data_IF_199298601855
#
_entry.id   IF_199298601855
#
_cell.length_a   1.000
_cell.length_b   1.000
_cell.length_c   1.000
_cell.angle_alpha   90.00
_cell.angle_beta   90.00
_cell.angle_gamma   90.00
#
_symmetry.space_group_name_H-M   'P 1'
#
loop_
_entity.id
_entity.type
_entity.pdbx_description
1 polymer ?
#
# COMPACT_ATOMS: atom_id res chain seq x y z
N UNK A 1 -0.74 -5.67 -7.52
CA UNK A 1 0.27 -4.71 -7.50
C UNK A 1 -0.14 -3.47 -6.96
N UNK A 2 0.80 -2.55 -6.44
CA UNK A 2 0.73 -1.41 -5.76
C UNK A 2 1.38 -0.08 -6.95
N UNK A 3 0.38 0.70 -6.85
CA UNK A 3 0.57 1.84 -7.35
C UNK A 3 1.22 3.28 -6.59
N UNK A 4 1.85 4.16 -7.10
CA UNK A 4 1.86 5.13 -6.12
C UNK A 4 1.45 6.46 -7.27
N UNK A 5 0.60 7.12 -6.88
CA UNK A 5 -0.29 8.42 -7.16
C UNK A 5 -0.28 9.43 -6.34
N UNK A 6 0.30 9.13 -5.03
CA UNK A 6 -0.33 10.33 -3.69
C UNK A 6 1.05 11.50 -4.08
N UNK A 7 1.66 11.80 -5.26
CA UNK A 7 2.65 12.50 -5.08
C UNK A 7 3.91 12.67 -4.81
N UNK A 8 3.99 11.77 -3.54
CA UNK A 8 5.27 11.64 -2.67
C UNK A 8 6.07 10.35 -2.86
N UNK A 9 7.39 10.31 -2.24
CA UNK A 9 7.74 8.73 -2.44
C UNK A 9 6.94 8.14 -1.38
N UNK A 10 6.94 6.69 -1.63
CA UNK A 10 6.45 5.84 -0.37
C UNK A 10 7.32 4.81 0.00
N UNK A 11 7.01 3.94 0.88
CA UNK A 11 7.36 3.11 1.85
C UNK A 11 6.61 1.81 1.72
N UNK A 12 6.73 0.56 1.16
CA UNK A 12 6.21 -0.37 1.83
C UNK A 12 6.91 -1.86 2.23
N UNK A 13 6.11 -2.59 2.72
CA UNK A 13 6.76 -3.94 3.55
C UNK A 13 5.38 -4.86 4.26
N UNK A 14 5.75 -6.21 4.77
CA UNK A 14 5.04 -7.28 4.56
C UNK A 14 4.85 -7.66 6.35
N UNK A 15 4.10 -7.11 7.52
CA UNK A 15 3.72 -7.26 8.95
C UNK A 15 5.13 -8.73 9.07
N UNK A 16 5.06 -9.61 8.37
CA UNK A 16 5.65 -10.70 8.51
C UNK A 16 7.21 -10.78 8.77
N UNK A 17 8.08 -9.39 7.97
CA UNK A 17 9.31 -9.21 8.13
C UNK A 17 10.14 -9.98 7.03
N UNK A 18 9.17 -10.46 6.02
CA UNK A 18 9.86 -11.34 5.05
C UNK A 18 10.34 -10.79 3.70
N UNK A 19 10.20 -9.70 3.67
CA UNK A 19 10.43 -8.70 2.85
C UNK A 19 11.06 -7.28 3.87
N UNK A 20 11.95 -6.73 3.44
CA UNK A 20 12.91 -5.27 3.81
C UNK A 20 11.77 -4.33 3.21
N UNK A 21 11.51 -3.72 4.58
CA UNK A 21 11.16 -2.38 3.70
C UNK A 21 11.88 -1.59 2.72
N UNK A 22 10.47 -1.31 1.67
CA UNK A 22 11.40 -0.87 0.13
C UNK A 22 10.86 0.51 -0.43
N UNK A 23 11.22 1.10 -0.71
CA UNK A 23 10.95 2.43 -1.12
C UNK A 23 9.88 2.22 -2.63
N UNK A 24 9.29 2.84 -2.79
CA UNK A 24 8.30 3.67 -4.01
C UNK A 24 8.28 4.58 -4.42
N UNK A 25 9.51 4.89 -5.34
CA UNK A 25 8.99 6.59 -5.68
C UNK A 25 7.87 6.82 -6.67
N UNK A 26 7.00 8.08 -6.52
CA UNK A 26 6.08 8.69 -6.91
C UNK A 26 6.31 8.40 -8.28
N UNK A 27 4.53 7.56 -8.65
CA UNK A 27 4.73 7.46 -10.33
C UNK A 27 5.03 6.41 -9.89
N UNK A 28 5.46 5.55 -9.32
CA UNK A 28 6.31 4.26 -9.43
C UNK A 28 4.98 2.78 -9.48
N UNK A 29 5.92 2.03 -9.93
CA UNK A 29 4.69 0.63 -9.51
C UNK A 29 5.41 -0.40 -8.34
N UNK A 30 4.96 -1.39 -7.80
CA UNK A 30 5.46 -2.66 -7.45
C UNK A 30 4.48 -3.75 -7.34
N UNK A 31 5.18 -4.74 -8.02
CA UNK A 31 4.39 -6.21 -7.62
C UNK A 31 4.71 -7.17 -6.72
N UNK A 32 3.92 -7.54 -5.80
CA UNK A 32 4.14 -8.50 -4.76
C UNK A 32 3.67 -10.20 -5.69
N UNK A 33 4.78 -10.71 -5.50
CA UNK A 33 3.83 -11.99 -5.74
C UNK A 33 4.53 -13.24 -5.28
N UNK A 34 4.45 -14.53 -4.98
CA UNK A 34 4.49 -15.22 -4.00
C UNK A 34 4.25 -15.17 -2.14
N UNK A 35 3.18 -13.99 -2.60
CA UNK A 35 2.94 -13.39 -0.79
C UNK A 35 2.82 -15.02 0.07
N UNK A 36 3.08 -14.95 1.27
CA UNK A 36 2.64 -16.29 2.10
C UNK A 36 0.70 -16.09 2.07
N UNK A 37 0.29 -16.96 2.47
CA UNK A 37 -0.87 -17.15 2.77
C UNK A 37 -1.30 -16.36 4.05
N UNK A 38 -0.44 -15.55 4.55
CA UNK A 38 -1.13 -14.95 6.01
C UNK A 38 0.27 -14.33 6.00
N UNK A 39 -0.72 -12.18 5.04
CA UNK A 39 0.67 -11.53 5.42
C UNK A 39 -0.42 -10.11 5.31
N UNK A 40 0.36 -8.91 5.77
CA UNK A 40 -0.04 -8.08 5.74
C UNK A 40 0.91 -6.78 5.41
N UNK A 41 -0.05 -5.70 4.28
CA UNK A 41 1.21 -5.11 2.92
C UNK A 41 0.82 -3.97 3.53
N UNK A 42 2.00 -3.15 4.54
CA UNK A 42 2.41 -1.63 4.96
C UNK A 42 2.32 -1.06 3.80
N UNK A 43 1.72 0.07 3.76
CA UNK A 43 2.09 1.15 3.01
C UNK A 43 1.92 2.72 3.58
N UNK A 44 3.21 2.74 3.85
CA UNK A 44 3.12 4.70 4.18
C UNK A 44 4.34 5.46 3.48
N UNK A 45 4.04 6.67 3.92
CA UNK A 45 5.10 8.16 3.52
C UNK A 45 6.14 7.85 4.14
N UNK A 46 7.62 7.86 3.52
CA UNK A 46 8.53 7.90 3.70
C UNK A 46 8.40 9.14 4.79
N UNK A 47 9.60 8.99 5.75
CA UNK A 47 9.38 9.61 7.18
C UNK A 47 9.65 11.47 6.95
N UNK A 48 10.25 12.08 5.72
CA UNK A 48 10.03 13.11 6.02
C UNK A 48 8.26 13.69 5.25
N UNK A 49 7.96 13.06 4.45
CA UNK A 49 6.20 13.28 4.47
C UNK A 49 5.48 12.55 5.01
N UNK A 50 5.38 12.11 5.91
CA UNK A 50 4.46 11.56 7.00
C UNK A 50 3.51 12.31 8.04
N UNK A 51 3.43 13.47 7.85
CA UNK A 51 2.26 14.62 7.66
C UNK A 51 1.56 14.28 6.50
N UNK A 52 1.74 14.09 5.11
CA UNK A 52 0.75 13.78 4.21
C UNK A 52 -0.06 12.63 4.60
N UNK A 53 -1.69 12.73 4.43
CA UNK A 53 -2.74 11.56 4.62
C UNK A 53 -2.75 11.05 3.17
N UNK A 54 -2.75 9.72 3.44
CA UNK A 54 -3.16 8.87 1.78
C UNK A 54 -4.72 8.39 1.93
N UNK A 55 -4.83 7.92 0.73
CA UNK A 55 -6.15 7.54 0.58
C UNK A 55 -5.98 6.25 -0.74
N UNK A 56 -6.56 4.73 -0.70
CA UNK A 56 -6.05 4.14 -1.07
C UNK A 56 -7.90 3.77 -1.91
N UNK A 57 -7.36 3.50 -3.61
CA UNK A 57 -8.34 2.94 -3.92
C UNK A 57 -7.95 1.58 -4.70
N UNK A 58 -8.48 0.47 -4.41
CA UNK A 58 -8.17 -1.19 -4.38
C UNK A 58 -9.51 -1.84 -5.48
N UNK A 59 -9.10 -2.20 -6.18
CA UNK A 59 -9.54 -3.08 -7.09
C UNK A 59 -9.21 -4.93 -7.32
N UNK A 60 -10.03 -5.70 -7.22
CA UNK A 60 -9.84 -6.86 -7.43
C UNK A 60 -9.89 -7.42 -8.91
N UNK A 61 -9.19 -7.83 -9.77
CA UNK A 61 -9.68 -8.11 -10.69
C UNK A 61 -9.85 -9.61 -11.24
N UNK A 62 -10.44 -10.06 -12.28
CA UNK A 62 -11.26 -11.20 -12.70
C UNK A 62 -9.90 -12.46 -12.42
N UNK A 63 -8.66 -12.41 -12.38
CA UNK A 63 -7.48 -12.99 -12.82
C UNK A 63 -6.74 -13.08 -10.95
N UNK A 64 -7.92 -12.69 -10.07
CA UNK A 64 -7.81 -12.92 -8.34
C UNK A 64 -6.71 -12.30 -8.16
N UNK A 65 -6.28 -10.97 -9.34
CA UNK A 65 -5.12 -9.59 -8.57
C UNK A 65 -5.31 -8.74 -8.16
N UNK A 66 -4.92 -8.16 -6.73
CA UNK A 66 -5.03 -6.65 -6.04
C UNK A 66 -4.43 -5.69 -6.48
N UNK A 67 -5.32 -4.88 -7.04
CA UNK A 67 -4.28 -3.48 -7.48
C UNK A 67 -4.58 -2.35 -6.52
N UNK A 68 -3.81 -1.44 -5.94
CA UNK A 68 -3.95 -0.61 -4.68
C UNK A 68 -3.38 0.51 -5.75
N UNK A 69 -4.15 1.50 -5.66
CA UNK A 69 -3.87 2.66 -6.48
C UNK A 69 -4.06 3.83 -5.16
N UNK A 70 -2.65 4.36 -4.79
CA UNK A 70 -2.19 4.77 -3.29
C UNK A 70 -2.43 6.70 -3.85
N UNK A 71 -3.42 7.25 -3.14
CA UNK A 71 -3.37 8.80 -3.85
C UNK A 71 -3.42 9.88 -2.24
N UNK A 72 -2.95 11.36 -2.80
CA UNK A 72 -3.10 12.00 -1.53
C UNK A 72 -4.60 12.36 -0.92
N UNK A 73 -4.82 12.17 0.12
CA UNK A 73 -6.15 12.53 1.12
C UNK A 73 -6.24 13.87 1.38
N UNK A 74 -6.85 15.06 0.60
CA UNK A 74 -6.76 15.99 1.68
C UNK A 74 -7.66 16.18 3.33
N UNK A 75 -7.63 14.67 3.23
CA UNK A 75 -8.91 14.81 4.66
C UNK A 75 -7.41 14.39 5.86
N UNK A 76 -7.37 15.29 6.51
CA UNK A 76 -6.69 14.65 7.76
C UNK A 76 -6.81 13.97 8.46
N UNK A 77 -7.84 13.18 8.71
CA UNK A 77 -7.97 11.42 9.55
C UNK A 77 -7.68 10.63 8.11
N UNK A 78 -7.16 10.97 7.12
CA UNK A 78 -6.62 10.38 6.04
C UNK A 78 -5.99 9.18 6.64
N UNK A 79 -5.48 7.73 6.19
CA UNK A 79 -5.44 6.40 6.53
C UNK A 79 -3.61 6.41 6.38
N UNK A 80 -2.82 5.89 7.07
CA UNK A 80 -1.69 5.91 7.03
C UNK A 80 -1.17 4.24 5.91
N UNK A 81 -2.37 3.44 6.44
CA UNK A 81 -1.52 2.33 6.20
C UNK A 81 -2.72 1.54 5.70
N UNK A 82 -2.64 -0.07 4.82
CA UNK A 82 -3.55 -0.77 4.28
C UNK A 82 -3.38 -1.97 5.20
N UNK A 83 -4.37 -2.74 4.99
CA UNK A 83 -4.27 -4.58 5.03
C UNK A 83 -4.67 -5.27 4.26
N UNK A 84 -4.17 -6.07 3.13
CA UNK A 84 -4.82 -7.11 2.66
C UNK A 84 -4.23 -8.46 3.41
N UNK A 85 -6.15 -8.75 3.49
CA UNK A 85 -5.90 -10.41 3.83
C UNK A 85 -5.52 -10.98 3.11
N UNK A 86 -5.58 -12.61 3.30
CA UNK A 86 -5.14 -13.95 1.98
C UNK A 86 -6.83 -14.24 1.76
N UNK A 87 -7.67 -13.90 2.69
CA UNK A 87 -9.70 -13.57 1.97
C UNK A 87 -9.88 -12.68 1.21
N UNK A 88 -9.08 -12.09 0.56
CA UNK A 88 -9.31 -10.70 0.00
C UNK A 88 -9.81 -9.69 0.93
N UNK A 89 -10.22 -9.45 2.23
CA UNK A 89 -10.34 -8.79 3.00
C UNK A 89 -9.24 -7.54 3.38
N UNK A 90 -9.60 -6.51 2.96
CA UNK A 90 -8.78 -5.07 3.18
C UNK A 90 -9.16 -4.04 4.25
N UNK A 91 -8.34 -4.31 5.24
CA UNK A 91 -8.60 -3.18 6.39
C UNK A 91 -7.18 -1.53 6.25
N UNK A 92 -8.30 -0.82 6.41
CA UNK A 92 -7.43 0.56 6.42
C UNK A 92 -7.34 1.53 7.74
N UNK A 93 -6.26 1.58 7.88
CA UNK A 93 -5.90 2.38 9.29
C UNK A 93 -5.53 3.77 9.15
#
# INVERSE_FOLDING_TARGET
MIKNQSGIPLEYSLTTGEIEVRPLANQGTAELTNLPQEVFLLIDPIPSAREITLRYEIQVTDQNMVNVTVKPSPDPTGVHTINIQPDGAIYVY
#
